data_IF_282978117400
#
_entry.id   IF_282978117400
#
_cell.length_a   1.000
_cell.length_b   1.000
_cell.length_c   1.000
_cell.angle_alpha   90.00
_cell.angle_beta   90.00
_cell.angle_gamma   90.00
#
_symmetry.space_group_name_H-M   'P 1'
#
loop_
_entity.id
_entity.type
_entity.pdbx_description
1 polymer ?
#
# COMPACT_ATOMS: atom_id res chain seq x y z
N UNK A 1 56.69 0.17 -49.52
CA UNK A 1 55.67 -0.95 -49.64
C UNK A 1 55.16 -1.77 -48.14
N UNK A 2 56.20 -2.35 -47.45
CA UNK A 2 56.42 -2.82 -46.16
C UNK A 2 55.73 -2.59 -44.71
N UNK A 3 55.53 -0.45 -44.89
CA UNK A 3 54.94 0.05 -43.92
C UNK A 3 53.83 0.25 -43.88
N UNK A 4 53.12 0.65 -45.30
CA UNK A 4 51.35 0.00 -45.17
C UNK A 4 51.16 -1.59 -44.90
N UNK A 5 51.81 -2.30 -45.13
CA UNK A 5 51.53 -3.79 -44.72
C UNK A 5 51.22 -3.67 -43.22
N UNK A 6 51.76 -3.62 -42.71
CA UNK A 6 52.16 -3.35 -41.07
C UNK A 6 50.86 -2.53 -40.22
N UNK A 7 50.56 -0.97 -41.04
CA UNK A 7 49.05 -0.52 -40.80
C UNK A 7 48.04 -1.38 -40.79
N UNK A 8 47.79 -2.20 -42.22
CA UNK A 8 46.50 -3.13 -42.68
C UNK A 8 46.78 -4.06 -41.59
N UNK A 9 47.45 -4.56 -41.24
CA UNK A 9 47.64 -6.06 -39.90
C UNK A 9 47.28 -6.00 -39.09
N UNK A 10 47.74 -4.37 -38.46
CA UNK A 10 47.23 -3.49 -37.08
C UNK A 10 45.96 -3.17 -36.90
N UNK A 11 45.23 -2.82 -37.99
CA UNK A 11 44.15 -2.07 -38.39
C UNK A 11 43.13 -3.29 -38.59
N UNK A 12 43.44 -4.28 -39.29
CA UNK A 12 42.44 -5.72 -39.16
C UNK A 12 42.23 -6.12 -37.35
N UNK A 13 43.50 -6.53 -37.13
CA UNK A 13 43.77 -6.91 -35.36
C UNK A 13 42.96 -5.94 -34.57
N UNK A 14 42.96 -4.71 -34.48
CA UNK A 14 42.12 -3.51 -33.56
C UNK A 14 40.32 -4.10 -34.04
N UNK A 15 39.96 -3.89 -35.33
CA UNK A 15 38.60 -4.15 -35.51
C UNK A 15 38.33 -5.71 -35.17
N UNK A 16 39.13 -6.79 -35.03
CA UNK A 16 39.25 -7.96 -34.65
C UNK A 16 38.97 -7.92 -32.82
N UNK A 17 39.60 -6.81 -32.13
CA UNK A 17 39.12 -6.86 -31.33
C UNK A 17 37.66 -6.20 -31.06
N UNK A 18 37.72 -5.33 -31.36
CA UNK A 18 36.29 -4.43 -30.96
C UNK A 18 35.49 -5.07 -31.47
N UNK A 19 35.33 -6.39 -32.70
CA UNK A 19 34.45 -6.93 -32.94
C UNK A 19 34.39 -8.33 -31.97
N UNK A 20 35.55 -8.30 -31.17
CA UNK A 20 35.85 -9.57 -30.21
C UNK A 20 35.05 -9.28 -28.85
N UNK A 21 35.12 -7.69 -28.69
CA UNK A 21 34.66 -7.05 -27.45
C UNK A 21 33.30 -6.88 -27.33
N UNK A 22 32.95 -6.30 -28.37
CA UNK A 22 31.07 -6.42 -28.60
C UNK A 22 30.54 -7.67 -28.57
N UNK A 23 31.50 -8.97 -29.22
CA UNK A 23 30.49 -10.14 -28.93
C UNK A 23 30.69 -10.47 -27.10
N UNK A 24 31.74 -10.02 -27.01
CA UNK A 24 31.81 -10.46 -25.68
C UNK A 24 31.15 -9.82 -24.21
N UNK A 25 31.01 -8.36 -25.20
CA UNK A 25 29.79 -6.94 -23.97
C UNK A 25 28.20 -7.87 -24.59
N UNK A 26 27.96 -8.48 -25.55
CA UNK A 26 26.64 -8.48 -26.15
C UNK A 26 26.72 -9.91 -25.64
N UNK A 27 27.59 -10.86 -24.55
CA UNK A 27 27.37 -12.31 -24.28
C UNK A 27 26.72 -12.10 -23.09
N UNK A 28 26.46 -10.90 -22.47
CA UNK A 28 25.52 -11.07 -21.11
C UNK A 28 23.88 -11.83 -21.38
N UNK A 29 23.89 -13.18 -21.13
CA UNK A 29 23.07 -13.58 -21.40
C UNK A 29 21.75 -13.11 -20.51
N UNK A 30 20.67 -12.98 -21.71
CA UNK A 30 19.35 -12.36 -21.12
C UNK A 30 19.37 -13.07 -20.00
N UNK A 31 18.77 -12.46 -18.86
CA UNK A 31 18.35 -13.07 -18.13
C UNK A 31 16.81 -13.32 -17.73
N UNK A 32 16.10 -14.44 -17.16
CA UNK A 32 14.75 -14.12 -17.64
C UNK A 32 13.97 -14.69 -16.14
N UNK A 33 12.47 -13.66 -15.82
CA UNK A 33 12.00 -14.07 -14.94
C UNK A 33 10.54 -14.74 -15.49
N UNK A 34 9.70 -15.20 -14.53
CA UNK A 34 8.80 -15.88 -14.92
C UNK A 34 7.45 -14.82 -14.57
N UNK A 35 6.63 -13.98 -15.21
CA UNK A 35 5.12 -13.55 -15.26
C UNK A 35 4.26 -14.21 -15.43
N UNK A 36 3.16 -13.75 -14.07
CA UNK A 36 2.04 -14.53 -14.16
C UNK A 36 0.97 -13.28 -13.80
N UNK A 37 0.47 -13.07 -14.92
CA UNK A 37 -0.70 -12.01 -14.66
C UNK A 37 -2.10 -13.00 -14.85
N UNK A 38 -3.14 -12.32 -13.77
CA UNK A 38 -4.55 -13.14 -13.39
C UNK A 38 -5.59 -11.68 -13.47
N UNK A 39 -6.84 -11.70 -13.72
CA UNK A 39 -7.21 -10.47 -13.98
C UNK A 39 -9.15 -11.18 -14.00
N UNK A 40 -9.95 -9.95 -13.09
CA UNK A 40 -11.10 -10.44 -13.23
C UNK A 40 -11.88 -8.36 -13.63
N UNK A 41 -12.78 -8.35 -14.73
CA UNK A 41 -12.98 -9.58 -15.97
C UNK A 41 -11.47 -9.62 -15.96
N UNK A 42 -11.50 -10.57 -17.51
CA UNK A 42 -10.42 -11.05 -18.18
C UNK A 42 -9.95 -9.95 -18.90
N UNK A 43 -8.94 -9.60 -19.32
CA UNK A 43 -8.01 -8.44 -19.76
C UNK A 43 -6.74 -8.70 -20.22
N UNK A 44 -6.77 -7.54 -21.37
CA UNK A 44 -5.36 -7.46 -22.11
C UNK A 44 -4.07 -7.13 -21.51
N UNK A 45 -3.28 -7.61 -21.79
CA UNK A 45 -1.66 -7.66 -20.59
C UNK A 45 -1.29 -6.94 -21.52
N UNK A 46 -0.28 -5.30 -21.27
CA UNK A 46 1.00 -4.97 -22.02
C UNK A 46 1.52 -4.78 -21.07
N UNK A 47 3.01 -4.79 -21.60
CA UNK A 47 4.18 -4.84 -21.08
C UNK A 47 5.22 -3.52 -21.65
N UNK A 48 5.54 -2.54 -21.21
CA UNK A 48 5.59 -1.53 -21.58
C UNK A 48 5.22 -0.75 -23.06
N UNK A 49 3.70 -0.78 -23.08
CA UNK A 49 3.10 -0.51 -24.74
C UNK A 49 2.87 -1.79 -25.37
N UNK A 50 4.00 -2.80 -24.90
CA UNK A 50 4.06 -4.05 -26.16
C UNK A 50 2.72 -4.80 -25.61
N UNK A 51 1.85 -5.13 -26.40
CA UNK A 51 1.03 -6.37 -26.30
C UNK A 51 1.44 -7.97 -25.96
N UNK A 52 1.35 -8.35 -24.93
CA UNK A 52 1.83 -9.70 -24.37
C UNK A 52 0.72 -10.52 -24.86
N UNK A 53 -0.40 -10.10 -24.28
CA UNK A 53 -1.54 -11.58 -24.60
C UNK A 53 -2.75 -11.14 -23.37
N UNK A 54 -3.38 -12.39 -22.94
CA UNK A 54 -4.86 -11.64 -22.75
C UNK A 54 -5.11 -12.60 -21.02
N UNK A 55 -5.33 -12.52 -20.22
CA UNK A 55 -5.10 -13.41 -18.63
C UNK A 55 -5.78 -13.72 -18.61
N UNK A 56 -6.19 -14.86 -17.64
CA UNK A 56 -4.74 -15.47 -17.32
C UNK A 56 -3.76 -15.48 -18.20
N UNK A 57 -2.53 -14.75 -17.82
CA UNK A 57 -1.45 -14.75 -18.93
C UNK A 57 -0.28 -15.64 -17.94
N UNK A 58 0.91 -16.33 -18.87
CA UNK A 58 1.59 -16.51 -18.01
C UNK A 58 2.99 -16.67 -19.29
N UNK A 59 4.03 -15.72 -18.95
CA UNK A 59 5.47 -16.21 -19.74
C UNK A 59 6.62 -16.16 -19.00
N UNK A 60 7.52 -16.29 -19.20
CA UNK A 60 9.23 -16.07 -19.32
C UNK A 60 9.28 -14.34 -20.58
N UNK A 61 9.77 -13.72 -19.01
CA UNK A 61 9.84 -12.05 -19.79
C UNK A 61 11.22 -11.78 -19.17
N UNK A 62 12.15 -10.35 -19.79
CA UNK A 62 13.45 -10.64 -19.76
C UNK A 62 13.45 -10.04 -17.97
N UNK A 63 14.48 -10.07 -17.40
CA UNK A 63 14.52 -9.58 -16.39
C UNK A 63 14.72 -7.99 -16.65
N UNK A 64 13.89 -7.59 -15.61
CA UNK A 64 13.79 -5.82 -15.82
C UNK A 64 12.78 -4.91 -15.03
N UNK A 65 13.07 -3.54 -15.44
CA UNK A 65 11.78 -2.89 -14.64
C UNK A 65 10.83 -2.41 -16.33
N UNK A 66 10.16 -2.50 -15.65
CA UNK A 66 9.00 -2.48 -16.85
C UNK A 66 7.81 -1.45 -16.28
N UNK A 67 6.74 -1.10 -17.26
CA UNK A 67 5.49 -0.68 -16.71
C UNK A 67 4.64 -1.50 -17.07
N UNK A 68 3.89 -2.52 -16.26
CA UNK A 68 2.49 -3.16 -16.48
C UNK A 68 1.16 -2.58 -17.10
N UNK A 69 0.34 -2.63 -17.64
CA UNK A 69 -0.76 -2.13 -17.99
C UNK A 69 -1.88 -3.20 -18.48
N UNK A 70 -2.95 -3.03 -17.64
CA UNK A 70 -4.18 -4.28 -17.97
C UNK A 70 -5.14 -3.46 -18.65
N UNK A 71 -5.52 -4.17 -19.46
CA UNK A 71 -6.89 -3.27 -20.51
C UNK A 71 -8.12 -4.25 -20.37
N UNK A 72 -9.30 -4.58 -19.17
CA UNK A 72 -10.32 -5.18 -19.36
C UNK A 72 -11.14 -5.54 -21.03
N UNK A 73 -11.35 -6.74 -21.15
CA UNK A 73 -12.16 -6.67 -22.60
C UNK A 73 -13.42 -6.15 -23.11
N UNK A 74 -14.43 -5.88 -23.86
CA UNK A 74 -14.79 -4.88 -24.03
C UNK A 74 -16.52 -5.43 -23.59
N UNK A 75 -16.59 -6.78 -23.57
CA UNK A 75 -17.61 -7.29 -23.57
C UNK A 75 -18.30 -7.07 -22.14
N UNK A 76 -19.00 -6.49 -21.85
CA UNK A 76 -20.65 -5.74 -21.23
C UNK A 76 -20.24 -4.79 -19.34
N UNK A 77 -19.02 -4.54 -19.28
CA UNK A 77 -18.20 -3.67 -18.11
C UNK A 77 -17.50 -3.13 -18.23
N UNK A 78 -17.84 -1.53 -18.29
CA UNK A 78 -16.72 -0.47 -18.59
C UNK A 78 -15.74 -0.51 -17.45
N UNK A 79 -15.02 -1.52 -17.34
CA UNK A 79 -14.01 -1.26 -16.20
C UNK A 79 -12.56 -0.78 -16.57
N UNK A 80 -12.29 0.08 -15.79
CA UNK A 80 -11.17 0.85 -15.84
C UNK A 80 -10.01 0.20 -16.42
N UNK A 81 -8.94 0.42 -17.10
CA UNK A 81 -7.66 0.05 -17.07
C UNK A 81 -7.27 0.02 -15.49
N UNK A 82 -6.01 -0.42 -15.83
CA UNK A 82 -5.13 -0.06 -14.83
C UNK A 82 -3.63 -0.22 -14.90
N UNK A 83 -2.77 0.04 -14.30
CA UNK A 83 -1.30 0.20 -14.88
C UNK A 83 -0.51 0.55 -13.31
N UNK A 84 1.06 0.19 -13.36
CA UNK A 84 1.68 -0.04 -12.51
C UNK A 84 3.49 0.00 -12.78
N UNK A 85 3.61 0.39 -12.07
CA UNK A 85 5.42 -0.03 -12.06
C UNK A 85 5.18 -1.44 -11.81
N UNK A 86 6.54 -2.49 -12.51
CA UNK A 86 6.68 -3.68 -12.12
C UNK A 86 8.14 -4.02 -12.51
N UNK A 87 8.90 -4.95 -11.49
CA UNK A 87 10.30 -5.76 -11.36
C UNK A 87 10.04 -7.15 -11.36
N UNK A 88 10.71 -7.37 -12.48
CA UNK A 88 10.88 -9.10 -13.12
C UNK A 88 12.32 -9.27 -12.84
N UNK A 89 12.65 -10.59 -11.63
CA UNK A 89 13.67 -10.78 -10.92
C UNK A 89 14.17 -12.00 -11.50
N UNK A 90 15.32 -12.26 -12.07
CA UNK A 90 16.29 -13.63 -12.41
C UNK A 90 15.60 -14.65 -12.29
N UNK A 91 15.15 -15.44 -12.74
CA UNK A 91 14.79 -17.03 -12.11
C UNK A 91 13.75 -16.90 -11.05
N UNK A 92 12.81 -15.54 -11.18
CA UNK A 92 11.91 -15.54 -10.14
C UNK A 92 10.45 -15.04 -10.66
N UNK A 93 9.20 -16.05 -9.66
CA UNK A 93 7.95 -15.57 -10.34
C UNK A 93 7.85 -14.12 -9.83
N UNK A 94 7.49 -13.49 -10.77
CA UNK A 94 6.22 -12.14 -10.90
C UNK A 94 5.07 -12.29 -10.60
N UNK A 95 4.28 -11.90 -9.52
CA UNK A 95 2.87 -12.32 -9.77
C UNK A 95 1.88 -11.12 -9.51
N UNK A 96 1.01 -11.23 -10.71
CA UNK A 96 0.20 -10.09 -10.86
C UNK A 96 -1.19 -10.42 -10.77
N UNK A 97 -1.97 -9.68 -9.35
CA UNK A 97 -3.88 -9.87 -9.65
C UNK A 97 -4.10 -8.43 -9.87
N UNK A 98 -5.39 -8.25 -10.39
CA UNK A 98 -5.99 -6.87 -10.88
C UNK A 98 -7.20 -7.55 -11.03
N UNK A 99 -8.24 -6.86 -9.83
CA UNK A 99 -9.78 -6.79 -10.00
C UNK A 99 -10.32 -5.75 -10.28
N UNK A 100 -10.89 -5.57 -11.66
CA UNK A 100 -10.98 -4.26 -12.46
C UNK A 100 -12.26 -3.93 -12.41
N UNK A 101 -12.63 -2.69 -11.92
CA UNK A 101 -13.87 -2.22 -11.50
C UNK A 101 -14.52 -1.18 -12.97
N UNK A 102 -15.43 -0.13 -12.37
CA UNK A 102 -15.89 0.31 -13.53
C UNK A 102 -14.71 1.78 -13.22
N UNK A 103 -14.14 1.89 -12.34
CA UNK A 103 -13.08 3.16 -11.97
C UNK A 103 -11.66 2.43 -11.49
N UNK A 104 -10.73 3.12 -11.79
CA UNK A 104 -9.37 2.71 -10.82
C UNK A 104 -9.58 2.85 -9.21
N UNK A 105 -10.62 4.02 -8.81
CA UNK A 105 -10.63 4.10 -7.85
C UNK A 105 -11.13 3.07 -6.67
N UNK A 106 -12.25 1.87 -7.60
CA UNK A 106 -12.40 0.89 -6.93
C UNK A 106 -12.61 -0.48 -7.63
N UNK A 107 -11.19 -0.55 -8.12
CA UNK A 107 -10.33 -1.44 -8.60
C UNK A 107 -9.18 -1.91 -7.54
N UNK A 108 -8.97 -3.08 -7.53
CA UNK A 108 -8.00 -3.30 -7.03
C UNK A 108 -6.69 -4.09 -7.66
N UNK A 109 -5.55 -3.98 -6.95
CA UNK A 109 -4.72 -5.27 -7.33
C UNK A 109 -3.11 -5.27 -6.98
N UNK A 110 -2.78 -6.29 -7.02
CA UNK A 110 -1.16 -7.17 -6.37
C UNK A 110 -0.43 -7.11 -7.03
N UNK A 111 1.18 -6.83 -6.21
CA UNK A 111 2.05 -6.88 -7.40
C UNK A 111 2.95 -7.72 -6.68
N UNK A 112 3.54 -8.69 -6.67
CA UNK A 112 4.13 -10.00 -5.60
C UNK A 112 5.16 -10.49 -6.75
N UNK A 113 6.66 -10.05 -5.87
CA UNK A 113 7.85 -10.40 -6.25
C UNK A 113 9.11 -10.75 -5.40
N UNK A 114 9.84 -11.80 -5.87
CA UNK A 114 11.34 -11.80 -4.81
C UNK A 114 12.11 -10.68 -5.04
N UNK A 115 12.88 -10.65 -4.06
CA UNK A 115 14.43 -10.03 -4.18
C UNK A 115 14.96 -10.57 -3.47
N UNK A 116 16.13 -11.00 -3.85
CA UNK A 116 17.68 -11.61 -3.06
C UNK A 116 17.96 -10.23 -2.31
N UNK A 117 17.95 -11.19 -1.00
CA UNK A 117 18.87 -10.39 0.11
C UNK A 117 20.00 -11.04 0.26
N UNK A 118 20.99 -9.90 1.17
CA UNK A 118 22.31 -10.46 2.01
C UNK A 118 21.86 -11.43 3.13
N UNK A 119 20.90 -10.91 4.16
CA UNK A 119 20.27 -11.53 5.11
C UNK A 119 20.29 -13.09 5.18
N UNK A 120 19.96 -13.92 5.99
CA UNK A 120 20.10 -15.25 6.25
C UNK A 120 18.42 -15.61 6.52
N UNK A 121 17.41 -14.65 6.83
CA UNK A 121 15.70 -15.06 7.25
C UNK A 121 15.16 -14.46 6.12
N UNK A 122 14.11 -14.76 5.84
CA UNK A 122 12.71 -14.59 5.17
C UNK A 122 12.45 -13.04 5.73
N UNK A 123 12.53 -12.25 4.30
CA UNK A 123 11.81 -10.68 4.82
C UNK A 123 10.13 -10.76 4.03
N UNK A 124 9.61 -9.40 4.56
CA UNK A 124 8.47 -8.76 4.07
C UNK A 124 8.81 -7.32 3.84
N UNK A 125 8.33 -6.83 2.89
CA UNK A 125 7.78 -5.52 2.57
C UNK A 125 6.92 -5.05 1.90
N UNK A 126 6.15 -4.80 2.59
CA UNK A 126 4.21 -3.77 2.10
C UNK A 126 4.10 -3.09 2.01
N UNK A 127 3.45 -2.50 0.23
CA UNK A 127 3.47 -0.92 0.52
C UNK A 127 1.72 -1.17 -0.17
N UNK A 128 1.23 -0.38 0.19
CA UNK A 128 -0.53 0.06 -0.03
C UNK A 128 -0.66 1.13 -0.95
N UNK A 129 -1.64 0.98 -1.48
CA UNK A 129 -2.33 2.62 -2.11
C UNK A 129 -4.13 2.61 -1.86
N UNK A 130 -4.74 3.24 -0.54
CA UNK A 130 -3.73 3.90 0.10
C UNK A 130 -2.29 3.82 0.57
N UNK A 131 -2.00 4.69 1.27
CA UNK A 131 -0.63 4.00 2.69
C UNK A 131 -1.31 4.13 3.37
N UNK A 132 -0.93 3.61 4.48
CA UNK A 132 -1.30 3.70 6.21
C UNK A 132 -2.52 2.66 6.27
N UNK A 133 -2.64 1.64 5.75
CA UNK A 133 -3.25 0.25 5.63
C UNK A 133 -2.72 -0.69 6.75
N UNK A 134 -4.16 -1.26 7.77
CA UNK A 134 -2.51 -2.16 8.45
C UNK A 134 -2.79 -3.32 7.81
N UNK A 135 -1.57 -3.58 7.92
CA UNK A 135 -0.72 -5.21 8.13
C UNK A 135 -0.94 -6.29 8.97
N UNK A 136 -1.42 -7.52 8.69
CA UNK A 136 -2.10 -8.45 9.09
C UNK A 136 -0.84 -9.81 8.33
N UNK A 137 0.02 -10.77 9.35
CA UNK A 137 0.24 -11.75 9.19
C UNK A 137 -0.43 -12.55 9.68
N UNK A 138 -0.33 -13.85 9.17
CA UNK A 138 -1.30 -14.87 9.68
C UNK A 138 -2.41 -14.36 10.89
N UNK A 139 -2.99 -13.60 10.36
CA UNK A 139 -4.37 -12.77 11.61
C UNK A 139 -3.54 -12.27 13.00
N UNK A 140 -2.16 -12.33 13.14
CA UNK A 140 -1.08 -11.29 13.91
C UNK A 140 -1.32 -9.69 13.12
N UNK A 141 -1.23 -8.37 13.61
CA UNK A 141 -0.85 -7.32 13.17
C UNK A 141 0.62 -7.28 13.75
N UNK A 142 1.01 -6.96 12.28
CA UNK A 142 2.75 -6.60 12.24
C UNK A 142 2.91 -4.95 12.18
N UNK A 143 2.00 -4.10 11.82
CA UNK A 143 1.78 -2.77 11.93
C UNK A 143 1.02 -2.34 10.55
N UNK A 144 1.53 -0.99 9.57
CA UNK A 144 0.91 -0.39 8.87
C UNK A 144 2.06 -0.24 7.71
N UNK A 145 1.27 0.04 6.61
CA UNK A 145 1.94 0.23 5.32
C UNK A 145 2.50 1.89 5.51
N UNK A 146 3.67 2.14 5.13
CA UNK A 146 4.55 1.05 4.31
C UNK A 146 5.10 0.45 5.32
N UNK A 147 5.67 -1.33 5.29
CA UNK A 147 5.98 -1.94 6.37
C UNK A 147 7.18 -2.63 5.50
N UNK A 148 8.20 -2.95 6.77
CA UNK A 148 9.33 -3.97 6.59
C UNK A 148 9.65 -4.71 7.64
N UNK A 149 9.37 -5.77 7.42
CA UNK A 149 9.57 -7.12 8.75
C UNK A 149 11.45 -7.88 8.16
N UNK A 150 12.20 -7.73 9.14
CA UNK A 150 13.57 -8.63 8.65
C UNK A 150 13.47 -10.08 9.26
N UNK A 151 12.74 -10.47 9.90
CA UNK A 151 12.40 -12.03 10.51
C UNK A 151 11.00 -12.83 10.55
N UNK A 152 10.97 -12.64 9.13
CA UNK A 152 9.95 -13.49 8.86
C UNK A 152 9.96 -15.17 8.55
N UNK A 153 9.32 -16.08 9.38
CA UNK A 153 9.40 -17.40 8.91
C UNK A 153 9.69 -17.89 8.24
N UNK A 154 9.90 -19.27 7.69
CA UNK A 154 10.19 -19.80 6.50
C UNK A 154 9.07 -20.20 6.17
N UNK A 155 8.05 -20.44 4.92
CA UNK A 155 6.87 -21.13 4.55
C UNK A 155 6.16 -20.24 3.91
N UNK A 156 4.70 -20.85 3.95
CA UNK A 156 3.60 -20.34 3.74
C UNK A 156 2.75 -19.31 4.85
N UNK A 157 2.81 -18.23 4.41
CA UNK A 157 1.60 -17.14 5.21
C UNK A 157 0.68 -16.56 4.35
N UNK A 158 -0.32 -16.04 5.53
CA UNK A 158 -1.55 -15.01 4.91
C UNK A 158 -1.27 -13.83 5.06
N UNK A 159 -1.08 -13.14 4.24
CA UNK A 159 -0.99 -11.37 4.08
C UNK A 159 -2.50 -11.03 3.78
N UNK A 160 -2.82 -10.10 4.98
CA UNK A 160 -3.75 -9.29 4.90
C UNK A 160 -4.12 -8.25 4.82
N UNK A 161 -4.54 -7.23 4.08
CA UNK A 161 -4.22 -5.61 4.09
C UNK A 161 -5.49 -5.25 4.49
N UNK A 162 -5.54 -4.00 5.66
CA UNK A 162 -6.97 -3.41 5.67
C UNK A 162 -6.75 -2.30 5.84
N UNK A 163 -7.87 -1.10 5.10
CA UNK A 163 -8.03 0.17 5.62
C UNK A 163 -9.21 0.88 5.62
N UNK A 164 -9.51 1.66 6.61
CA UNK A 164 -10.87 2.27 6.37
C UNK A 164 -11.16 2.85 4.87
N UNK A 165 -12.60 2.50 4.67
CA UNK A 165 -13.28 2.98 3.72
C UNK A 165 -12.57 1.84 2.37
N UNK A 166 -12.13 0.69 2.76
CA UNK A 166 -11.32 0.73 1.48
C UNK A 166 -11.91 -1.64 1.86
N UNK A 167 -11.48 -2.01 0.79
CA UNK A 167 -11.95 -3.61 0.83
C UNK A 167 -11.02 -4.22 1.58
N UNK A 168 -10.89 -5.32 2.25
CA UNK A 168 -10.00 -5.99 2.93
C UNK A 168 -9.16 -6.71 1.79
N UNK A 169 -8.05 -6.88 1.60
CA UNK A 169 -7.43 -7.97 1.09
C UNK A 169 -6.35 -8.56 1.60
N UNK A 170 -6.35 -9.97 0.98
CA UNK A 170 -6.08 -11.26 1.47
C UNK A 170 -4.76 -12.00 0.64
N UNK A 171 -4.05 -12.11 0.58
CA UNK A 171 -2.75 -12.94 0.02
C UNK A 171 -1.81 -13.99 0.21
N UNK A 172 -1.91 -15.43 -0.64
CA UNK A 172 -1.01 -16.19 0.23
C UNK A 172 0.29 -15.97 -0.04
N UNK A 173 1.05 -15.54 0.23
CA UNK A 173 2.47 -15.40 0.24
C UNK A 173 3.42 -16.38 0.63
N UNK A 174 4.85 -16.81 0.00
CA UNK A 174 5.85 -17.66 0.60
C UNK A 174 7.11 -17.29 0.79
N UNK A 175 6.97 -17.56 2.34
CA UNK A 175 8.33 -16.59 2.80
C UNK A 175 9.92 -17.78 2.14
N UNK A 176 11.49 -17.47 2.15
CA UNK A 176 11.86 -17.95 1.70
C UNK A 176 13.20 -16.90 1.99
N UNK A 177 13.90 -18.21 2.89
CA UNK A 177 15.25 -17.64 3.53
C UNK A 177 16.49 -17.33 2.49
N UNK A 178 16.74 -15.75 2.69
CA UNK A 178 17.64 -15.35 2.04
C UNK A 178 17.16 -14.36 0.67
N UNK A 179 15.62 -14.50 0.42
CA UNK A 179 15.04 -13.64 -0.02
C UNK A 179 13.94 -12.15 0.56
N UNK A 180 13.54 -11.63 -0.13
CA UNK A 180 12.24 -10.41 0.93
C UNK A 180 10.80 -10.38 -0.12
N UNK A 181 10.08 -11.57 0.19
CA UNK A 181 8.82 -10.97 -0.56
C UNK A 181 8.41 -9.51 -0.99
N UNK A 182 8.27 -9.16 -1.67
CA UNK A 182 7.70 -7.46 -1.64
C UNK A 182 6.48 -7.40 -2.25
N UNK A 183 5.41 -6.82 -1.57
CA UNK A 183 4.00 -6.78 -1.78
C UNK A 183 3.40 -5.42 -2.16
N UNK A 184 3.08 -4.92 -3.45
CA UNK A 184 2.33 -3.87 -3.83
C UNK A 184 1.05 -3.87 -3.89
N UNK A 185 0.40 -3.34 -2.99
CA UNK A 185 -1.05 -3.48 -3.03
C UNK A 185 -1.95 -2.37 -3.46
N UNK A 186 -2.69 -2.28 -4.59
CA UNK A 186 -3.77 -1.64 -4.60
C UNK A 186 -4.82 -1.77 -3.63
N UNK A 187 -5.68 -1.08 -2.88
CA UNK A 187 -7.12 -1.51 -2.31
C UNK A 187 -8.53 -0.79 -3.16
N UNK A 188 -8.89 -1.65 -3.43
CA UNK A 188 -10.12 -1.16 -4.02
C UNK A 188 -11.16 -0.03 -3.13
N UNK A 189 -11.76 1.03 -3.10
CA UNK A 189 -12.44 1.50 -2.01
C UNK A 189 -14.66 1.02 -2.48
N UNK A 190 -14.09 0.79 -0.85
CA UNK A 190 -15.57 0.04 -0.79
C UNK A 190 -17.04 0.72 -1.25
N UNK A 191 -17.83 1.01 -1.88
CA UNK A 191 -19.11 1.44 -2.50
C UNK A 191 -19.79 2.08 -1.19
N UNK A 192 -20.00 1.44 -0.16
CA UNK A 192 -20.38 1.79 0.89
C UNK A 192 -19.78 1.95 2.03
N UNK A 193 -20.23 3.35 2.38
CA UNK A 193 -19.29 3.95 3.95
C UNK A 193 -19.89 2.78 5.15
N UNK A 194 -20.11 1.87 5.00
CA UNK A 194 -19.70 1.42 6.00
C UNK A 194 -18.98 0.05 6.95
N UNK A 195 -18.60 1.23 7.69
CA UNK A 195 -17.33 0.02 9.07
C UNK A 195 -17.93 -1.42 9.18
N UNK A 196 -17.63 -2.09 8.27
CA UNK A 196 -17.68 -3.95 8.37
C UNK A 196 -16.16 -3.99 9.41
N UNK A 197 -16.67 -3.82 10.78
CA UNK A 197 -15.63 -4.17 11.67
C UNK A 197 -16.69 -5.71 11.74
N UNK A 198 -15.79 -6.96 10.97
CA UNK A 198 -15.99 -7.98 11.65
C UNK A 198 -14.69 -8.53 12.11
N UNK A 199 -15.43 -8.31 13.82
CA UNK A 199 -15.16 -9.52 14.42
C UNK A 199 -16.32 -9.62 15.54
N UNK A 200 -16.67 -10.53 15.37
CA UNK A 200 -18.22 -11.36 16.95
C UNK A 200 -17.12 -12.38 16.96
N UNK A 201 -17.60 -12.75 18.75
CA UNK A 201 -17.90 -13.69 18.83
C UNK A 201 -19.58 -13.29 19.73
N UNK A 202 -20.31 -13.25 19.49
CA UNK A 202 -21.82 -13.64 20.13
C UNK A 202 -21.86 -14.44 21.75
N UNK A 203 -22.69 -14.50 22.35
CA UNK A 203 -24.03 -13.80 22.74
C UNK A 203 -23.75 -13.63 25.14
N UNK A 204 -24.16 -12.71 25.41
CA UNK A 204 -25.46 -12.63 26.69
C UNK A 204 -26.36 -12.07 26.66
N UNK A 205 -27.38 -12.98 26.34
CA UNK A 205 -28.81 -12.13 26.24
C UNK A 205 -29.43 -11.66 27.57
N UNK A 206 -29.61 -10.64 27.73
CA UNK A 206 -30.49 -10.05 28.65
C UNK A 206 -31.68 -9.01 27.99
N UNK A 207 -32.36 -9.16 28.04
CA UNK A 207 -33.63 -8.69 27.15
C UNK A 207 -34.42 -7.52 27.42
N UNK A 208 -34.34 -6.10 27.60
CA UNK A 208 -35.48 -5.21 28.06
C UNK A 208 -35.84 -4.22 26.96
N UNK A 209 -37.21 -4.12 26.00
CA UNK A 209 -37.79 -3.19 25.85
C UNK A 209 -37.59 -1.82 24.72
N UNK A 210 -38.13 -1.77 23.59
CA UNK A 210 -38.11 -0.78 23.23
C UNK A 210 -39.07 0.24 23.46
N UNK A 211 -38.61 1.31 23.71
CA UNK A 211 -39.43 2.83 23.75
C UNK A 211 -38.63 3.84 22.93
N UNK A 212 -39.10 4.13 22.04
CA UNK A 212 -38.81 5.61 21.50
C UNK A 212 -39.00 6.35 22.78
N UNK A 213 -37.96 7.42 22.72
CA UNK A 213 -38.36 8.98 22.69
C UNK A 213 -37.62 10.33 22.12
N UNK A 214 -38.09 11.12 21.29
CA UNK A 214 -37.55 12.14 20.71
C UNK A 214 -37.01 13.40 21.98
N UNK A 215 -35.61 13.74 21.54
CA UNK A 215 -35.22 15.09 21.85
C UNK A 215 -33.97 15.50 22.25
N UNK A 216 -33.06 16.04 21.95
CA UNK A 216 -32.20 17.10 22.61
C UNK A 216 -31.15 16.77 23.85
N UNK A 217 -30.02 17.64 23.96
CA UNK A 217 -28.82 17.97 23.49
C UNK A 217 -28.20 17.09 24.61
N UNK A 218 -26.64 16.18 24.67
CA UNK A 218 -25.91 16.01 25.62
C UNK A 218 -24.53 16.96 25.95
N UNK A 219 -25.32 18.51 26.81
CA UNK A 219 -24.36 19.68 27.21
C UNK A 219 -23.85 18.73 28.72
N UNK A 220 -22.74 18.49 28.59
CA UNK A 220 -22.14 18.47 29.82
C UNK A 220 -20.85 19.24 29.59
N UNK A 221 -20.62 20.30 30.44
CA UNK A 221 -19.43 21.03 30.49
C UNK A 221 -17.83 20.78 31.42
N UNK A 222 -16.84 20.27 30.42
CA UNK A 222 -15.88 19.13 31.22
C UNK A 222 -15.08 20.06 32.40
N UNK A 223 -14.77 19.38 33.27
CA UNK A 223 -14.41 19.79 34.28
C UNK A 223 -12.54 20.58 34.05
N UNK A 224 -12.93 21.64 34.83
CA UNK A 224 -11.30 22.41 34.58
C UNK A 224 -9.78 21.95 34.73
N UNK A 225 -9.13 21.16 34.20
CA UNK A 225 -8.87 22.86 33.16
C UNK A 225 -9.26 21.88 31.41
N UNK A 226 -10.01 22.99 30.39
CA UNK A 226 -10.41 22.53 29.39
C UNK A 226 -10.15 23.81 28.34
N UNK A 227 -10.10 23.15 27.16
CA UNK A 227 -10.00 23.98 25.73
C UNK A 227 -11.30 24.29 25.10
N UNK A 228 -11.40 25.29 24.42
CA UNK A 228 -12.90 25.73 23.98
C UNK A 228 -12.02 25.80 22.40
N UNK A 229 -12.57 25.45 21.50
CA UNK A 229 -12.29 25.28 20.13
C UNK A 229 -12.60 26.37 19.61
N UNK A 230 -11.74 27.68 19.23
CA UNK A 230 -11.82 28.35 18.52
C UNK A 230 -12.41 28.16 16.84
N UNK A 231 -12.65 29.21 16.14
CA UNK A 231 -13.30 29.01 14.88
C UNK A 231 -12.11 28.85 14.00
N UNK A 232 -12.43 27.64 13.36
CA UNK A 232 -11.06 27.88 11.87
C UNK A 232 -11.87 27.76 10.48
N UNK A 233 -10.85 28.23 9.78
CA UNK A 233 -11.16 28.32 7.97
C UNK A 233 -12.19 26.87 7.63
N UNK A 234 -11.74 25.57 8.24
CA UNK A 234 -12.34 24.49 7.59
C UNK A 234 -13.97 23.87 8.40
N UNK A 235 -14.11 25.07 9.46
CA UNK A 235 -15.37 24.49 10.00
C UNK A 235 -15.23 23.55 10.38
N UNK A 236 -14.06 23.26 11.39
CA UNK A 236 -13.52 22.25 12.23
C UNK A 236 -11.94 21.38 12.14
N UNK A 237 -11.44 21.49 13.27
CA UNK A 237 -10.58 21.03 14.31
C UNK A 237 -10.24 19.91 13.93
N UNK A 238 -8.65 19.65 13.89
CA UNK A 238 -8.37 18.25 13.74
C UNK A 238 -7.83 17.62 15.14
N UNK A 239 -8.15 16.45 15.23
CA UNK A 239 -7.40 15.78 16.47
C UNK A 239 -6.50 15.03 15.96
N UNK A 240 -5.14 14.39 16.47
CA UNK A 240 -4.04 13.93 16.01
C UNK A 240 -3.65 12.84 16.89
N UNK A 241 -2.96 11.88 16.46
CA UNK A 241 -2.06 11.09 17.25
C UNK A 241 -1.03 11.37 17.91
N UNK A 242 -0.56 12.30 17.41
CA UNK A 242 0.82 12.39 18.13
C UNK A 242 1.02 14.35 17.37
N UNK A 243 1.70 15.05 18.06
CA UNK A 243 1.83 16.77 18.42
C UNK A 243 2.30 17.16 17.49
N UNK A 244 2.40 16.88 15.92
CA UNK A 244 2.66 17.22 14.34
C UNK A 244 1.65 17.59 13.30
N UNK A 245 1.95 18.43 12.64
CA UNK A 245 0.94 18.30 11.40
C UNK A 245 0.70 17.27 10.51
N UNK A 246 2.16 16.48 10.51
CA UNK A 246 2.34 15.06 9.89
C UNK A 246 1.35 13.56 10.48
N UNK A 247 0.92 14.15 11.65
CA UNK A 247 0.70 12.79 12.20
C UNK A 247 -0.87 12.10 11.91
N UNK A 248 -1.30 11.16 11.60
CA UNK A 248 -2.43 10.75 11.63
C UNK A 248 -3.86 11.57 12.10
N UNK A 249 -4.26 11.60 11.56
CA UNK A 249 -6.06 12.09 12.45
C UNK A 249 -6.51 11.29 13.51
N UNK A 250 -6.84 11.49 14.42
CA UNK A 250 -7.83 10.43 15.20
C UNK A 250 -9.15 10.87 15.72
N UNK A 251 -9.67 12.55 15.07
CA UNK A 251 -10.78 12.82 15.20
C UNK A 251 -10.63 13.83 14.61
N UNK A 252 -12.31 14.69 14.32
CA UNK A 252 -12.31 16.22 14.07
C UNK A 252 -13.48 16.58 15.41
N UNK A 253 -13.36 18.08 15.83
CA UNK A 253 -13.73 18.24 16.69
C UNK A 253 -14.00 19.63 16.03
N UNK A 254 -15.59 20.58 16.69
CA UNK A 254 -15.89 21.99 16.13
C UNK A 254 -15.82 22.75 16.72
N UNK A 255 -15.64 24.20 15.88
CA UNK A 255 -15.55 24.80 16.51
C UNK A 255 -16.32 25.27 18.33
N UNK A 256 -16.39 26.13 18.73
CA UNK A 256 -17.37 26.23 19.92
C UNK A 256 -17.55 25.09 21.11
N UNK A 257 -16.96 23.74 20.80
CA UNK A 257 -16.74 22.83 21.10
C UNK A 257 -16.21 22.71 22.76
N UNK A 258 -15.93 22.11 23.89
CA UNK A 258 -15.10 21.84 25.42
C UNK A 258 -14.84 20.80 24.91
N UNK A 259 -13.23 20.80 25.29
CA UNK A 259 -12.75 19.29 25.72
C UNK A 259 -11.75 19.46 26.89
N UNK A 260 -12.22 18.05 27.64
CA UNK A 260 -11.06 18.61 29.02
C UNK A 260 -9.33 18.29 28.35
N UNK A 261 -9.00 18.97 29.12
CA UNK A 261 -7.26 19.00 28.74
C UNK A 261 -6.29 18.59 29.68
N UNK A 262 -5.28 17.64 29.65
CA UNK A 262 -4.76 16.94 29.56
C UNK A 262 -3.21 17.14 29.95
N UNK A 263 -2.80 17.61 28.45
CA UNK A 263 -1.40 17.53 28.31
C UNK A 263 -0.90 19.06 27.71
N UNK A 264 0.02 19.22 27.65
CA UNK A 264 0.37 20.59 26.92
C UNK A 264 1.86 20.37 26.72
N UNK A 265 2.12 20.84 25.37
CA UNK A 265 3.78 20.10 24.22
C UNK A 265 4.16 20.68 23.36
N UNK A 266 4.62 22.19 24.02
CA UNK A 266 4.96 22.97 22.80
C UNK A 266 3.82 23.92 22.27
N UNK A 267 3.54 23.51 21.31
CA UNK A 267 1.75 24.58 20.64
C UNK A 267 1.11 23.57 20.12
N UNK A 268 0.93 22.45 20.84
CA UNK A 268 -0.08 21.09 21.43
C UNK A 268 -0.60 20.58 22.28
N UNK A 269 -2.08 20.88 22.33
CA UNK A 269 -2.94 20.57 23.72
C UNK A 269 -3.13 18.99 23.69
N UNK A 270 -3.14 17.78 24.28
CA UNK A 270 -3.59 16.93 24.65
C UNK A 270 -5.13 16.94 25.03
N UNK A 271 -6.24 16.05 24.36
CA UNK A 271 -7.51 16.68 25.12
C UNK A 271 -8.79 15.21 24.73
N UNK A 272 -8.84 15.19 25.61
CA UNK A 272 -10.36 13.74 25.71
C UNK A 272 -11.76 14.16 24.98
N UNK A 273 -11.84 13.52 23.75
CA UNK A 273 -12.76 13.61 23.01
C UNK A 273 -14.04 13.19 22.68
N UNK A 274 -13.86 11.55 23.53
CA UNK A 274 -15.51 11.33 23.64
C UNK A 274 -15.20 10.46 24.91
N UNK A 275 -14.81 10.69 25.85
CA UNK A 275 -15.06 10.08 27.17
C UNK A 275 -13.92 9.30 27.63
N UNK A 276 -13.22 8.31 26.64
CA UNK A 276 -12.37 7.87 27.14
C UNK A 276 -11.21 7.73 25.99
N UNK A 277 -11.02 8.42 24.74
CA UNK A 277 -9.72 8.75 23.84
C UNK A 277 -9.44 10.19 23.76
N UNK A 278 -8.06 10.01 23.76
CA UNK A 278 -7.52 11.00 23.95
C UNK A 278 -6.65 11.50 22.71
N UNK A 279 -6.72 12.66 22.14
CA UNK A 279 -5.71 13.06 21.23
C UNK A 279 -5.01 14.41 20.89
N UNK A 280 -4.32 15.11 20.42
CA UNK A 280 -3.53 16.14 20.02
C UNK A 280 -4.31 17.41 19.09
N UNK A 281 -4.63 18.17 19.49
CA UNK A 281 -4.96 19.39 18.63
C UNK A 281 -4.26 20.47 18.78
N UNK A 282 -3.72 21.28 17.66
CA UNK A 282 -3.25 22.35 17.59
C UNK A 282 -3.90 23.68 18.26
N UNK A 283 -2.69 24.09 19.53
CA UNK A 283 -3.05 25.48 20.40
C UNK A 283 -3.43 26.67 19.93
N UNK A 284 -2.92 26.91 18.51
CA UNK A 284 -3.33 27.99 17.49
C UNK A 284 -4.73 28.08 17.62
N UNK A 285 -5.58 26.46 17.67
CA UNK A 285 -7.19 27.29 17.26
C UNK A 285 -7.80 26.58 18.33
N UNK A 286 -7.28 26.85 19.80
CA UNK A 286 -7.99 25.96 21.04
C UNK A 286 -7.38 27.62 21.95
N UNK A 287 -8.45 27.83 22.98
CA UNK A 287 -8.03 28.96 24.19
C UNK A 287 -8.46 28.02 25.54
N UNK A 288 -7.44 28.21 25.90
CA UNK A 288 -7.19 27.08 27.25
C UNK A 288 -7.90 28.07 28.54
N UNK A 289 -8.72 27.32 29.65
CA UNK A 289 -9.38 28.16 30.64
C UNK A 289 -9.12 26.85 32.01
N UNK A 290 -8.13 27.54 32.38
CA UNK A 290 -8.06 26.76 33.68
C UNK A 290 -8.95 27.13 34.61
#
# INVERSE_FOLDING_TARGET
MKRNLVFLVVLVALLGLVIGFVKIWNRRSAKFGELRVESVPPASVFLDNKHMGRTPFRDKVQAGQYTIKVVPEASSMQAASWQAPLSIGESLLTYVSADLSESELSSAADILWLEKISGKNGELSVTTNPDGATVLVDDQVKGVTPLSTTDMSSGDHMLTVTSPGFLSRTQKIKSIAGYRVIASIKLALSAGGAVVASASPTPVTQSVTRITPTGLPLSSDPAKPFVIIKDTPTGYLRVRLEPTTTASEAARVKPGEKYHLEEIKTSWYKIKYDGSNTGWISGQYAEKVE
#
